data_IF_240274697020
#
_entry.id   IF_240274697020
#
_cell.length_a   1.000
_cell.length_b   1.000
_cell.length_c   1.000
_cell.angle_alpha   90.00
_cell.angle_beta   90.00
_cell.angle_gamma   90.00
#
_symmetry.space_group_name_H-M   'P 1'
#
loop_
_entity.id
_entity.type
_entity.pdbx_description
1 polymer ?
#
# COMPACT_ATOMS: atom_id res chain seq x y z
N UNK A 1 3.39 -6.06 -13.44
CA UNK A 1 4.52 -6.22 -12.03
C UNK A 1 5.54 -5.70 -11.65
N UNK A 2 6.04 -5.41 -10.48
CA UNK A 2 7.06 -3.81 -10.63
C UNK A 2 8.49 -4.55 -10.93
N UNK A 3 8.64 -5.77 -11.05
CA UNK A 3 10.36 -6.05 -11.96
C UNK A 3 10.63 -5.39 -13.26
N UNK A 4 9.41 -5.69 -13.88
CA UNK A 4 9.35 -4.93 -15.07
C UNK A 4 9.90 -3.60 -15.54
N UNK A 5 10.05 -2.91 -14.36
CA UNK A 5 10.09 -0.93 -14.35
C UNK A 5 12.08 -1.56 -14.14
N UNK A 6 12.44 -2.43 -13.65
CA UNK A 6 13.89 -3.09 -13.65
C UNK A 6 14.51 -3.23 -15.20
N UNK A 7 14.01 -3.93 -15.58
CA UNK A 7 14.09 -4.78 -16.70
C UNK A 7 14.29 -3.49 -18.09
N UNK A 8 12.82 -2.56 -17.66
CA UNK A 8 12.65 -1.77 -19.06
C UNK A 8 14.08 -0.49 -18.65
N UNK A 9 14.28 -0.22 -17.32
CA UNK A 9 15.65 0.77 -17.34
C UNK A 9 16.65 0.26 -17.90
N UNK A 10 17.02 -1.24 -17.74
CA UNK A 10 18.01 -1.66 -18.26
C UNK A 10 18.02 -1.80 -19.42
N UNK A 11 16.99 -1.55 -20.45
CA UNK A 11 16.68 -1.89 -21.85
C UNK A 11 16.46 -0.19 -22.58
N UNK A 12 16.28 0.55 -21.81
CA UNK A 12 16.29 1.82 -21.71
C UNK A 12 15.25 2.19 -22.33
N UNK A 13 13.72 1.42 -22.23
CA UNK A 13 12.70 2.00 -22.89
C UNK A 13 11.32 2.10 -21.81
N UNK A 14 10.50 2.91 -22.16
CA UNK A 14 9.25 3.63 -21.18
C UNK A 14 8.64 2.09 -20.44
N UNK A 15 8.50 2.03 -19.01
CA UNK A 15 7.71 1.11 -18.29
C UNK A 15 6.11 1.79 -17.79
N UNK A 16 4.75 1.96 -18.51
CA UNK A 16 3.89 2.09 -17.90
C UNK A 16 3.55 0.61 -17.23
N UNK A 17 3.17 1.25 -15.59
CA UNK A 17 2.47 0.47 -14.86
C UNK A 17 1.36 0.05 -15.14
N UNK A 18 0.27 -0.74 -15.11
CA UNK A 18 -1.30 -1.02 -14.87
C UNK A 18 -1.68 -1.71 -13.59
N UNK A 19 -2.21 -0.45 -13.13
CA UNK A 19 -2.67 -1.35 -11.30
C UNK A 19 -3.98 -1.78 -11.40
N UNK A 20 -4.21 -2.80 -11.13
CA UNK A 20 -5.79 -3.40 -10.88
C UNK A 20 -7.06 -2.91 -10.09
N UNK A 21 -6.30 -2.35 -8.96
CA UNK A 21 -7.30 -1.47 -7.57
C UNK A 21 -7.80 -0.33 -8.40
N UNK A 22 -8.99 0.36 -7.99
CA UNK A 22 -8.72 1.84 -7.99
C UNK A 22 -7.59 2.60 -7.19
N UNK A 23 -7.79 3.95 -7.62
CA UNK A 23 -6.33 4.71 -7.76
C UNK A 23 -6.79 5.32 -5.96
N UNK A 24 -7.86 5.11 -5.12
CA UNK A 24 -8.55 5.21 -4.03
C UNK A 24 -7.40 3.94 -3.71
N UNK A 25 -7.54 2.50 -3.47
CA UNK A 25 -7.13 1.49 -3.34
C UNK A 25 -5.20 1.70 -3.43
N UNK A 26 -4.76 1.81 -4.61
CA UNK A 26 -3.80 2.49 -4.75
C UNK A 26 -2.78 3.09 -3.62
N UNK A 27 -3.77 4.13 -3.51
CA UNK A 27 -2.77 5.08 -2.13
C UNK A 27 -3.38 4.07 -1.06
N UNK A 28 -3.95 3.70 -0.44
CA UNK A 28 -4.17 2.51 0.39
C UNK A 28 -3.24 2.36 0.82
N UNK A 29 -2.14 1.18 -0.37
CA UNK A 29 -1.39 0.16 -0.59
C UNK A 29 0.09 1.10 -0.08
N UNK A 30 -0.02 2.71 -0.88
CA UNK A 30 1.40 3.63 -1.02
C UNK A 30 1.40 3.97 0.64
N UNK A 31 0.15 3.78 1.93
CA UNK A 31 0.47 4.40 3.10
C UNK A 31 1.10 3.37 3.60
N UNK A 32 1.29 2.10 3.53
CA UNK A 32 1.95 1.40 4.24
C UNK A 32 3.10 1.68 5.15
N UNK A 33 4.06 1.81 4.36
CA UNK A 33 5.28 2.80 5.04
C UNK A 33 4.87 3.57 6.33
N UNK A 34 3.80 4.83 6.00
CA UNK A 34 3.50 5.24 6.48
C UNK A 34 2.89 4.66 8.36
N UNK A 35 2.03 3.95 7.77
CA UNK A 35 1.14 2.97 8.56
C UNK A 35 2.86 2.03 9.63
N UNK A 36 3.04 1.80 9.41
CA UNK A 36 4.27 1.11 9.59
C UNK A 36 5.50 2.17 10.70
N UNK A 37 5.51 3.63 9.84
CA UNK A 37 6.43 4.30 10.81
C UNK A 37 5.70 4.96 12.15
N UNK A 38 4.40 4.71 11.65
CA UNK A 38 3.14 4.96 13.09
C UNK A 38 3.20 3.91 14.00
N UNK A 39 3.12 2.90 13.82
CA UNK A 39 3.28 1.61 14.76
C UNK A 39 1.72 1.12 14.42
N UNK A 40 0.80 1.44 13.84
CA UNK A 40 -0.42 0.88 13.83
C UNK A 40 -0.17 -0.28 13.27
N UNK A 41 0.52 -0.85 12.08
CA UNK A 41 0.78 -1.77 11.52
C UNK A 41 2.34 -2.60 11.46
N UNK A 42 2.24 -3.62 11.83
CA UNK A 42 1.81 -4.69 12.55
C UNK A 42 1.32 -4.50 13.46
N UNK A 43 0.09 -5.35 13.84
CA UNK A 43 -0.89 -5.14 14.75
C UNK A 43 -0.06 -5.93 16.16
N UNK A 44 0.22 -5.38 17.28
CA UNK A 44 0.59 -6.01 18.52
C UNK A 44 0.30 -6.81 19.42
N UNK A 45 -1.20 -7.75 18.67
CA UNK A 45 -2.13 -8.79 18.91
C UNK A 45 -3.15 -8.63 18.51
N UNK A 46 -3.65 -10.25 18.25
CA UNK A 46 -4.69 -10.42 17.69
C UNK A 46 -6.14 -9.73 17.95
N UNK A 47 -6.28 -9.85 19.51
CA UNK A 47 -7.31 -8.51 19.96
C UNK A 47 -7.48 -7.91 19.23
N UNK A 48 -6.77 -6.55 18.40
CA UNK A 48 -6.75 -5.74 18.08
C UNK A 48 -7.63 -5.47 16.85
N UNK A 49 -8.24 -6.94 16.68
CA UNK A 49 -9.19 -6.93 15.55
C UNK A 49 -10.14 -7.00 15.68
N UNK A 50 -10.66 -7.14 17.12
CA UNK A 50 -11.95 -7.42 17.60
C UNK A 50 -12.25 -6.58 18.41
N UNK A 51 -11.50 -5.46 19.11
CA UNK A 51 -11.40 -5.00 20.32
C UNK A 51 -12.20 -3.26 20.07
N UNK A 52 -12.18 -3.09 18.25
CA UNK A 52 -12.23 -1.44 17.80
C UNK A 52 -10.81 -0.98 17.92
N UNK A 53 -9.92 -1.29 18.19
CA UNK A 53 -8.38 -0.61 17.60
C UNK A 53 -8.22 -0.25 16.32
N UNK A 54 -9.24 -1.13 14.88
CA UNK A 54 -9.40 -0.95 13.59
C UNK A 54 -9.71 0.57 13.60
N UNK A 55 -10.46 0.68 14.16
CA UNK A 55 -11.33 2.35 14.54
C UNK A 55 -10.26 3.67 14.50
N UNK A 56 -8.75 3.28 15.18
CA UNK A 56 -8.20 4.17 14.68
C UNK A 56 -8.11 4.94 13.86
N UNK A 57 -8.10 6.52 14.13
CA UNK A 57 -8.14 7.78 13.48
C UNK A 57 -6.84 7.69 12.37
N UNK A 58 -6.84 7.68 11.20
CA UNK A 58 -5.51 7.58 10.29
C UNK A 58 -5.22 8.95 9.47
N UNK A 59 -4.95 10.23 10.27
CA UNK A 59 -5.57 11.73 9.83
C UNK A 59 -4.17 11.90 9.01
N UNK A 60 -3.34 11.49 8.60
CA UNK A 60 -2.06 12.11 7.57
C UNK A 60 -1.68 11.32 6.78
N UNK A 61 -2.75 9.97 6.74
CA UNK A 61 -2.17 9.44 5.01
C UNK A 61 -2.20 9.92 3.89
N UNK A 62 -1.21 10.09 3.38
CA UNK A 62 -0.74 11.20 1.96
C UNK A 62 -1.87 10.64 0.79
N UNK A 63 -3.02 11.48 0.39
CA UNK A 63 -4.09 11.58 -0.32
C UNK A 63 -4.65 10.97 -0.28
N UNK A 64 -5.22 10.56 1.29
CA UNK A 64 -6.54 10.12 1.44
C UNK A 64 -7.13 11.03 1.89
N UNK A 65 -8.16 10.22 2.82
CA UNK A 65 -9.64 11.49 3.22
C UNK A 65 -8.94 11.56 4.63
N UNK A 66 -9.24 12.42 5.42
CA UNK A 66 -8.99 12.72 7.20
C UNK A 66 -10.12 12.30 7.74
N UNK A 67 -10.88 11.64 7.23
CA UNK A 67 -11.90 10.75 7.72
C UNK A 67 -11.35 8.95 7.83
N UNK A 68 -10.53 8.82 7.34
CA UNK A 68 -10.30 7.28 7.16
C UNK A 68 -10.00 6.63 8.63
N UNK A 69 -9.99 5.14 9.19
CA UNK A 69 -9.50 4.97 10.15
C UNK A 69 -8.85 3.56 9.25
N UNK A 70 -8.40 2.70 10.60
CA UNK A 70 -6.74 1.82 9.74
C UNK A 70 -7.66 0.62 9.00
N UNK A 71 -9.19 0.34 9.66
CA UNK A 71 -10.09 -0.78 8.94
C UNK A 71 -10.46 -0.32 7.77
N UNK A 72 -10.06 1.16 6.99
CA UNK A 72 -10.31 1.34 5.37
C UNK A 72 -8.92 1.12 4.48
N UNK A 73 -7.72 1.08 5.20
CA UNK A 73 -6.50 0.58 4.48
C UNK A 73 -7.14 -0.90 4.04
N UNK A 74 -5.98 -1.40 2.46
CA UNK A 74 -6.36 -2.43 2.51
C UNK A 74 -5.40 -3.60 3.36
N UNK A 75 -6.37 -4.65 3.97
CA UNK A 75 -6.57 -5.77 5.00
C UNK A 75 -5.13 -6.48 5.01
N UNK A 76 -4.09 -6.52 4.50
CA UNK A 76 -2.73 -7.06 4.39
C UNK A 76 -2.33 -6.09 5.90
N UNK A 77 -2.50 -4.81 6.08
CA UNK A 77 -2.11 -4.08 7.24
C UNK A 77 -2.70 -4.08 8.56
N UNK A 78 -3.83 -5.77 8.57
CA UNK A 78 -4.71 -6.30 9.62
C UNK A 78 -3.60 -7.30 10.00
N UNK A 79 -2.38 -7.37 10.07
CA UNK A 79 -1.56 -8.33 10.46
C UNK A 79 -1.25 -7.93 11.79
N UNK A 80 -0.88 -9.22 12.38
CA UNK A 80 0.62 -9.91 13.59
C UNK A 80 1.57 -9.71 12.98
N UNK A 81 2.17 -10.54 12.04
CA UNK A 81 3.04 -11.11 11.53
C UNK A 81 4.68 -9.72 11.38
N UNK A 82 5.53 -9.69 11.45
CA UNK A 82 6.14 -7.96 11.40
C UNK A 82 6.97 -9.01 9.89
N UNK A 83 6.81 -10.34 9.33
CA UNK A 83 8.03 -10.92 8.08
C UNK A 83 6.47 -11.17 7.17
N UNK A 84 5.12 -10.64 7.65
CA UNK A 84 4.13 -10.81 6.75
C UNK A 84 4.38 -10.82 5.01
N UNK A 85 4.06 -11.75 4.48
CA UNK A 85 4.83 -11.94 3.05
C UNK A 85 3.94 -10.83 2.47
N UNK A 86 2.94 -10.59 2.18
CA UNK A 86 1.95 -9.90 2.16
C UNK A 86 2.45 -7.97 1.95
N UNK A 87 2.35 -8.02 2.94
CA UNK A 87 2.65 -6.75 3.38
C UNK A 87 4.06 -6.11 3.15
N UNK A 88 5.03 -6.93 3.41
CA UNK A 88 6.14 -6.59 2.83
C UNK A 88 6.10 -6.90 1.13
N UNK A 89 6.06 -7.54 0.64
CA UNK A 89 5.14 -7.19 -1.07
C UNK A 89 4.78 -6.48 -1.59
N UNK A 90 3.60 -5.86 -0.92
CA UNK A 90 3.20 -4.52 -1.26
C UNK A 90 3.89 -3.45 -1.24
N UNK A 91 4.62 -3.27 -0.01
CA UNK A 91 5.59 -2.48 0.07
C UNK A 91 6.81 -2.01 -0.57
N UNK A 92 7.18 -3.42 -1.51
CA UNK A 92 8.57 -3.74 -2.16
C UNK A 92 8.05 -3.40 -3.60
N UNK A 93 6.50 -3.50 -4.23
CA UNK A 93 6.48 -3.50 -5.63
C UNK A 93 5.61 -1.83 -5.37
N UNK A 94 5.13 -0.83 -4.09
CA UNK A 94 5.08 0.33 -4.11
C UNK A 94 6.22 1.35 -4.55
N UNK A 95 7.53 0.64 -3.79
CA UNK A 95 8.79 1.09 -3.91
C UNK A 95 9.54 0.92 -5.45
N UNK A 96 9.04 0.12 -6.20
CA UNK A 96 9.26 0.33 -7.20
C UNK A 96 8.38 1.04 -8.96
N UNK A 97 6.73 0.80 -8.04
CA UNK A 97 5.82 1.51 -9.09
C UNK A 97 6.40 3.01 -9.22
N UNK A 98 6.80 3.74 -8.21
CA UNK A 98 7.28 5.23 -8.12
C UNK A 98 8.52 5.53 -9.00
N UNK A 99 8.65 4.62 -10.24
CA UNK A 99 9.81 4.74 -10.46
C UNK A 99 9.16 4.51 -12.39
N UNK A 100 7.81 3.57 -12.21
CA UNK A 100 7.44 3.88 -13.01
C UNK A 100 7.27 4.71 -13.79
N UNK A 101 7.20 4.88 -15.61
CA UNK A 101 6.96 6.49 -16.25
C UNK A 101 5.36 6.97 -16.33
N UNK A 102 4.52 5.76 -15.87
CA UNK A 102 3.15 6.02 -15.69
C UNK A 102 2.83 4.68 -15.18
N UNK A 103 1.43 5.04 -13.90
CA UNK A 103 0.66 4.34 -13.24
C UNK A 103 -0.67 4.14 -13.92
N UNK A 104 -0.85 3.64 -14.04
CA UNK A 104 -2.42 3.64 -15.06
C UNK A 104 -3.57 2.42 -14.26
N UNK A 105 -4.54 2.95 -13.87
CA UNK A 105 -5.56 2.00 -13.32
C UNK A 105 -6.86 1.89 -14.18
N UNK A 106 -7.58 1.33 -13.32
CA UNK A 106 -8.68 0.63 -14.55
C UNK A 106 -10.48 1.93 -14.59
N UNK A 107 -9.37 3.00 -14.28
CA UNK A 107 -10.57 4.15 -14.54
C UNK A 107 -10.01 4.86 -15.54
N UNK A 108 -8.96 4.95 -15.95
CA UNK A 108 -8.06 5.15 -17.26
C UNK A 108 -7.88 4.62 -17.97
N UNK A 109 -8.33 3.20 -18.32
CA UNK A 109 -8.70 2.41 -19.70
C UNK A 109 -9.90 2.85 -20.40
#
# INVERSE_FOLDING_TARGET
>A
MSFAVDAAAELGVPCPLFWTASACGYMGYYNFRFLMEKGLTPLKGEEKLTNGYLDTPVTNALGMTKHMCLRDFPSFVHTTDQDDILLNFMIHKLGRASRAGAVIDRQHL
#
